data_IF_157956237144
#
_entry.id   IF_157956237144
#
_cell.length_a   1.000
_cell.length_b   1.000
_cell.length_c   1.000
_cell.angle_alpha   90.00
_cell.angle_beta   90.00
_cell.angle_gamma   90.00
#
_symmetry.space_group_name_H-M   'P 1'
#
loop_
_entity.id
_entity.type
_entity.pdbx_description
1 polymer ?
#
# COMPACT_ATOMS: atom_id res chain seq x y z
N UNK A 1 30.11 -20.80 33.74
CA UNK A 1 28.41 -21.16 32.35
C UNK A 1 28.88 -20.11 31.26
N UNK A 2 29.80 -20.64 30.37
CA UNK A 2 29.80 -19.78 29.25
C UNK A 2 29.10 -20.22 27.67
N UNK A 3 28.36 -19.47 27.73
CA UNK A 3 27.56 -19.60 25.94
C UNK A 3 28.69 -18.38 25.09
N UNK A 4 28.15 -19.44 24.06
CA UNK A 4 29.34 -18.51 23.07
C UNK A 4 28.25 -18.66 21.75
N UNK A 5 28.00 -17.52 20.99
CA UNK A 5 27.34 -17.57 19.81
C UNK A 5 28.36 -17.55 19.28
N UNK A 6 28.27 -18.27 18.05
CA UNK A 6 29.01 -18.92 17.24
C UNK A 6 28.62 -18.38 15.80
N UNK A 7 29.16 -17.59 14.73
CA UNK A 7 28.22 -17.30 13.28
C UNK A 7 29.37 -18.07 12.60
N UNK A 8 28.40 -19.23 11.99
CA UNK A 8 29.32 -19.67 10.45
C UNK A 8 28.23 -19.76 9.58
N UNK A 9 28.68 -19.80 8.52
CA UNK A 9 27.90 -19.70 6.95
C UNK A 9 26.76 -19.06 6.86
N UNK A 10 25.99 -18.00 7.94
CA UNK A 10 24.69 -17.85 8.13
C UNK A 10 23.99 -18.37 8.42
N UNK A 11 24.13 -19.23 9.72
CA UNK A 11 23.74 -19.58 10.52
C UNK A 11 24.03 -19.94 12.10
N UNK A 12 22.92 -19.68 12.58
CA UNK A 12 23.76 -19.28 14.30
C UNK A 12 23.41 -20.86 14.53
N UNK A 13 24.52 -21.53 15.25
CA UNK A 13 24.41 -22.71 15.92
C UNK A 13 24.94 -22.37 17.73
N UNK A 14 24.06 -22.95 18.49
CA UNK A 14 24.22 -22.63 19.71
C UNK A 14 24.94 -24.36 20.49
N UNK A 15 25.97 -24.23 21.02
CA UNK A 15 26.90 -25.55 21.18
C UNK A 15 26.75 -25.12 22.93
N UNK A 16 26.18 -25.95 23.83
CA UNK A 16 25.63 -25.66 25.07
C UNK A 16 26.94 -27.33 25.78
N UNK A 17 27.89 -26.93 26.59
CA UNK A 17 28.53 -27.60 27.36
C UNK A 17 28.06 -27.49 28.47
N UNK A 18 27.12 -28.81 29.13
CA UNK A 18 26.49 -28.75 30.39
C UNK A 18 25.26 -29.31 30.20
N UNK A 19 24.93 -30.27 31.00
CA UNK A 19 23.55 -31.26 30.98
C UNK A 19 23.07 -31.09 31.44
N UNK A 20 21.00 -30.23 31.40
CA UNK A 20 20.02 -30.44 31.82
C UNK A 20 19.17 -30.61 30.25
N UNK A 21 18.67 -31.45 30.07
CA UNK A 21 17.65 -31.97 29.10
C UNK A 21 16.10 -31.10 29.15
N UNK A 22 15.98 -30.93 30.77
CA UNK A 22 14.63 -29.81 30.86
C UNK A 22 14.51 -28.86 30.21
N UNK A 23 15.54 -27.57 30.23
CA UNK A 23 15.81 -26.54 29.72
C UNK A 23 15.80 -26.06 28.49
N UNK A 24 16.69 -27.42 27.84
CA UNK A 24 16.87 -27.17 26.39
C UNK A 24 15.73 -27.76 25.45
N UNK A 25 14.68 -28.41 26.35
CA UNK A 25 13.06 -28.61 25.70
C UNK A 25 12.35 -27.21 25.35
N UNK A 26 12.87 -26.67 26.93
CA UNK A 26 12.00 -25.77 26.81
C UNK A 26 12.44 -24.28 26.22
N UNK A 27 13.37 -24.07 25.57
CA UNK A 27 14.06 -23.17 24.91
C UNK A 27 13.91 -23.85 23.30
N UNK A 28 14.03 -24.77 23.35
CA UNK A 28 13.56 -25.49 22.10
C UNK A 28 12.02 -25.01 21.36
N UNK A 29 10.83 -25.22 22.15
CA UNK A 29 9.65 -24.83 22.58
C UNK A 29 9.66 -23.84 22.14
N UNK A 30 10.23 -22.64 22.91
CA UNK A 30 10.19 -21.24 22.90
C UNK A 30 10.62 -20.86 21.50
N UNK A 31 11.55 -21.07 21.07
CA UNK A 31 11.93 -20.69 19.33
C UNK A 31 11.19 -21.41 18.44
N UNK A 32 10.86 -22.13 18.60
CA UNK A 32 9.95 -23.36 17.43
C UNK A 32 8.48 -22.25 17.42
N UNK A 33 7.83 -21.94 18.73
CA UNK A 33 6.78 -20.96 19.10
C UNK A 33 6.94 -19.44 18.37
N UNK A 34 8.25 -18.85 18.30
CA UNK A 34 8.79 -17.84 17.89
C UNK A 34 8.62 -18.03 16.68
N UNK A 35 8.96 -18.73 16.15
CA UNK A 35 9.22 -19.10 14.29
C UNK A 35 7.94 -19.38 13.49
N UNK A 36 6.91 -19.81 14.28
CA UNK A 36 5.62 -20.06 13.63
C UNK A 36 4.79 -19.09 13.94
N UNK A 37 5.22 -17.48 15.06
CA UNK A 37 4.63 -16.41 15.04
C UNK A 37 5.04 -15.60 14.07
N UNK A 38 6.03 -15.89 13.58
CA UNK A 38 7.32 -14.79 12.53
C UNK A 38 6.37 -14.52 10.88
N UNK A 39 5.38 -15.89 10.85
CA UNK A 39 4.44 -15.16 9.66
C UNK A 39 3.88 -14.23 10.09
N UNK A 40 4.22 -13.42 9.07
CA UNK A 40 3.45 -12.10 9.05
C UNK A 40 2.24 -12.50 7.76
N UNK A 41 1.44 -12.38 7.88
CA UNK A 41 0.11 -12.11 6.74
C UNK A 41 0.64 -11.48 5.68
N UNK A 42 1.27 -12.00 4.86
CA UNK A 42 1.88 -12.08 3.34
C UNK A 42 0.14 -11.57 2.58
N UNK A 43 0.18 -10.34 2.12
CA UNK A 43 -1.01 -10.46 1.09
C UNK A 43 -0.47 -11.29 0.06
N UNK A 44 -1.41 -11.92 -0.90
CA UNK A 44 -1.19 -12.46 -1.96
C UNK A 44 -0.50 -11.56 -2.96
N UNK A 45 -0.14 -11.39 -3.64
CA UNK A 45 0.49 -10.66 -4.78
C UNK A 45 0.28 -9.13 -4.57
N UNK A 46 1.26 -8.84 -3.96
CA UNK A 46 1.41 -7.06 -3.12
C UNK A 46 1.25 -6.51 -4.27
N UNK A 47 1.93 -6.50 -5.40
CA UNK A 47 1.45 -5.80 -6.69
C UNK A 47 0.15 -5.23 -7.20
N UNK A 48 -0.41 -6.53 -7.43
CA UNK A 48 -1.60 -6.47 -7.38
C UNK A 48 -2.63 -6.06 -6.57
N UNK A 49 -2.31 -6.09 -5.18
CA UNK A 49 -2.85 -5.34 -3.70
C UNK A 49 -2.75 -3.89 -4.19
N UNK A 50 -1.45 -3.51 -4.10
CA UNK A 50 -1.29 -1.96 -4.80
C UNK A 50 -1.36 -1.33 -5.38
N UNK A 51 -1.76 -1.76 -6.70
CA UNK A 51 -2.58 -1.79 -7.65
C UNK A 51 -4.25 -0.77 -7.71
N UNK A 52 -5.01 -2.12 -7.07
CA UNK A 52 -6.32 -1.98 -6.06
C UNK A 52 -6.54 -0.55 -5.12
N UNK A 53 -5.39 -0.42 -4.15
CA UNK A 53 -5.14 0.64 -3.26
C UNK A 53 -5.34 1.87 -3.90
N UNK A 54 -3.86 1.74 -4.84
CA UNK A 54 -3.72 3.22 -5.93
C UNK A 54 -5.21 3.24 -7.00
N UNK A 55 -6.05 2.43 -7.45
CA UNK A 55 -6.57 2.53 -8.01
C UNK A 55 -8.23 3.48 -7.27
N UNK A 56 -8.06 3.04 -6.24
CA UNK A 56 -9.37 4.04 -4.98
C UNK A 56 -9.05 5.33 -4.64
N UNK A 57 -7.09 5.17 -4.74
CA UNK A 57 -7.25 6.84 -4.85
C UNK A 57 -7.20 7.70 -6.16
N UNK A 58 -6.72 6.81 -7.00
CA UNK A 58 -7.38 7.28 -8.48
C UNK A 58 -8.96 7.65 -8.45
N UNK A 59 -9.65 7.23 -7.88
CA UNK A 59 -11.07 7.47 -7.84
C UNK A 59 -11.05 8.44 -7.03
N UNK A 60 -10.37 9.03 -5.70
CA UNK A 60 -10.68 9.71 -4.58
C UNK A 60 -10.11 11.01 -5.50
N UNK A 61 -9.29 11.27 -6.44
CA UNK A 61 -8.83 12.24 -7.46
C UNK A 61 -9.74 12.73 -8.11
N UNK A 62 -10.45 11.77 -8.86
CA UNK A 62 -11.36 12.32 -9.79
C UNK A 62 -12.27 12.84 -9.47
N UNK A 63 -12.72 12.22 -7.94
CA UNK A 63 -14.19 12.69 -7.19
C UNK A 63 -13.79 14.11 -6.75
N UNK A 64 -12.80 14.56 -6.56
CA UNK A 64 -11.97 16.04 -5.90
C UNK A 64 -12.50 16.95 -6.30
N UNK A 65 -13.47 17.65 -5.94
CA UNK A 65 -14.00 18.81 -6.11
C UNK A 65 -12.88 20.30 -5.82
N UNK A 66 -13.12 21.19 -6.78
CA UNK A 66 -12.50 22.48 -6.50
C UNK A 66 -12.80 23.05 -5.40
N UNK A 67 -11.92 23.43 -4.87
CA UNK A 67 -12.04 24.29 -2.87
C UNK A 67 -11.40 25.58 -3.34
N UNK A 68 -11.81 26.28 -1.98
CA UNK A 68 -11.34 27.61 -1.99
C UNK A 68 -10.05 27.57 -1.27
N UNK A 69 -9.27 28.17 -0.99
CA UNK A 69 -8.07 28.47 -0.06
C UNK A 69 -8.93 28.18 1.12
N UNK A 70 -7.52 28.21 2.11
CA UNK A 70 -8.00 27.78 3.68
C UNK A 70 -7.67 29.04 4.34
N UNK A 71 -8.68 29.84 5.27
CA UNK A 71 -8.79 30.80 5.56
C UNK A 71 -8.45 30.91 7.14
N UNK A 72 -7.36 30.29 7.53
CA UNK A 72 -7.27 30.21 8.89
C UNK A 72 -6.82 31.82 9.52
N UNK A 73 -7.23 32.72 9.24
CA UNK A 73 -7.36 34.06 10.22
C UNK A 73 -8.31 34.07 11.11
N UNK A 74 -7.50 33.47 12.00
CA UNK A 74 -8.95 33.39 13.39
C UNK A 74 -8.64 34.82 14.08
N UNK A 75 -7.86 35.25 14.00
CA UNK A 75 -7.51 36.74 15.11
C UNK A 75 -7.73 37.90 14.74
N UNK A 76 -8.53 38.73 15.11
CA UNK A 76 -8.99 39.84 14.91
C UNK A 76 -7.47 40.82 15.89
N UNK A 77 -7.32 41.76 14.71
CA UNK A 77 -6.10 42.54 15.53
C UNK A 77 -6.46 43.83 15.78
N UNK A 78 -6.13 44.97 16.58
CA UNK A 78 -6.62 45.86 17.29
C UNK A 78 -7.03 46.94 15.91
N UNK A 79 -6.57 46.84 14.96
CA UNK A 79 -7.54 47.75 13.60
C UNK A 79 -8.64 47.13 12.77
N UNK A 80 -9.20 45.72 13.39
CA UNK A 80 -10.13 45.32 13.02
C UNK A 80 -9.80 44.41 11.80
N UNK A 81 -8.52 44.15 11.46
CA UNK A 81 -8.31 43.09 10.12
C UNK A 81 -8.02 41.97 10.79
N UNK A 82 -8.43 41.26 10.24
CA UNK A 82 -7.79 39.21 10.31
C UNK A 82 -6.60 39.07 10.07
N UNK A 83 -5.98 38.55 11.17
CA UNK A 83 -4.74 38.01 10.75
C UNK A 83 -4.31 36.24 10.80
N UNK A 84 -3.51 35.64 10.78
CA UNK A 84 -3.08 34.43 10.23
C UNK A 84 -2.58 34.00 8.66
N UNK A 85 -2.95 32.71 8.50
CA UNK A 85 -2.56 32.07 7.37
C UNK A 85 -3.08 32.19 6.30
N UNK A 86 -3.48 32.21 4.78
CA UNK A 86 -4.29 31.82 4.10
C UNK A 86 -3.80 31.01 2.94
N UNK A 87 -3.85 29.65 2.99
CA UNK A 87 -3.28 28.18 1.89
C UNK A 87 -3.56 28.11 0.71
N UNK A 88 -3.32 27.92 0.06
CA UNK A 88 -4.25 26.72 -0.80
C UNK A 88 -4.34 25.44 -0.62
N UNK A 89 -5.47 24.95 -1.29
CA UNK A 89 -6.23 24.08 -0.66
C UNK A 89 -5.29 22.54 -1.09
N UNK A 90 -4.77 22.97 -2.40
CA UNK A 90 -4.07 21.92 -3.25
C UNK A 90 -2.57 21.28 -2.40
N UNK A 91 -2.22 22.23 -1.66
CA UNK A 91 -0.72 22.55 -0.70
C UNK A 91 -1.05 22.63 0.63
N UNK A 92 -2.88 21.84 0.63
CA UNK A 92 -2.69 22.06 2.32
C UNK A 92 -2.81 20.26 2.85
N UNK A 93 -2.65 20.25 4.17
CA UNK A 93 -2.53 18.59 4.81
C UNK A 93 -3.83 18.40 4.74
N UNK A 94 -5.22 19.05 4.51
CA UNK A 94 -6.33 18.74 4.72
C UNK A 94 -6.55 18.03 3.66
N UNK A 95 -6.16 18.52 2.43
CA UNK A 95 -6.40 17.74 1.00
C UNK A 95 -5.81 16.72 1.34
N UNK A 96 -4.95 16.22 1.38
CA UNK A 96 -3.76 15.11 2.28
C UNK A 96 -4.73 13.88 2.92
N UNK A 97 -5.35 14.60 4.01
CA UNK A 97 -6.68 13.99 5.05
C UNK A 97 -7.67 13.52 4.44
N UNK A 98 -8.01 14.61 3.12
CA UNK A 98 -9.45 14.36 2.62
C UNK A 98 -9.46 12.77 1.39
N UNK A 99 -7.82 12.84 0.99
CA UNK A 99 -7.36 11.98 -0.11
C UNK A 99 -7.41 11.05 0.55
N UNK A 100 -6.94 10.47 1.60
CA UNK A 100 -6.49 9.46 2.56
C UNK A 100 -7.73 8.83 3.20
N UNK A 101 -9.01 9.87 3.74
CA UNK A 101 -9.59 9.07 4.67
C UNK A 101 -10.94 8.13 4.03
N UNK A 102 -10.91 7.37 4.61
CA UNK A 102 -11.59 5.95 4.68
C UNK A 102 -10.81 4.73 3.14
N UNK A 103 -10.06 5.79 2.59
CA UNK A 103 -9.66 4.87 2.03
C UNK A 103 -9.16 3.24 1.95
N UNK A 104 -8.64 2.92 3.29
CA UNK A 104 -8.25 1.20 3.69
C UNK A 104 -9.56 0.57 3.86
N UNK A 105 -10.74 1.74 3.95
CA UNK A 105 -12.34 0.87 4.74
C UNK A 105 -12.74 0.45 3.70
N UNK A 106 -12.45 0.89 2.45
CA UNK A 106 -13.30 0.74 0.75
C UNK A 106 -12.11 -0.55 0.39
N UNK A 107 -10.97 -0.65 0.90
CA UNK A 107 -10.78 -1.98 0.34
C UNK A 107 -11.80 -3.28 0.74
N UNK A 108 -12.29 -2.88 2.02
CA UNK A 108 -13.23 -4.13 2.13
C UNK A 108 -14.51 -4.66 0.99
N UNK A 109 -14.89 -3.87 -0.15
CA UNK A 109 -15.52 -3.81 -1.06
C UNK A 109 -14.60 -4.98 -2.24
N UNK A 110 -13.34 -5.50 -1.84
CA UNK A 110 -12.48 -6.14 -2.85
C UNK A 110 -12.30 -7.68 -2.41
N UNK A 111 -12.46 -8.41 -3.23
CA UNK A 111 -11.90 -9.87 -3.15
C UNK A 111 -10.22 -10.29 -4.59
N UNK A 112 -10.06 -10.86 -3.93
CA UNK A 112 -8.95 -12.04 -4.52
C UNK A 112 -9.45 -12.59 -5.86
N UNK A 113 -9.40 -12.73 -6.79
CA UNK A 113 -10.13 -13.63 -7.85
C UNK A 113 -8.74 -13.90 -8.62
N UNK A 114 -8.78 -15.83 -9.13
CA UNK A 114 -7.77 -16.08 -10.47
C UNK A 114 -8.06 -15.68 -11.53
N UNK A 115 -7.07 -15.41 -12.46
CA UNK A 115 -7.22 -14.91 -13.62
C UNK A 115 -6.62 -15.84 -14.63
N UNK A 116 -7.26 -15.69 -15.65
CA UNK A 116 -6.96 -17.32 -16.70
C UNK A 116 -5.48 -17.33 -16.57
N UNK A 117 -4.24 -18.28 -16.24
CA UNK A 117 -2.79 -18.32 -16.22
C UNK A 117 -2.08 -17.70 -14.67
N UNK A 118 -2.24 -18.42 -13.50
CA UNK A 118 -1.79 -18.50 -12.37
C UNK A 118 -1.63 -16.94 -11.77
N UNK A 119 -1.99 -16.04 -12.30
CA UNK A 119 -2.25 -14.45 -11.51
C UNK A 119 -3.70 -14.19 -11.12
N UNK A 120 -3.51 -13.57 -9.58
CA UNK A 120 -4.48 -13.29 -8.99
C UNK A 120 -4.12 -11.79 -9.23
N UNK A 121 -6.02 -11.03 -9.12
CA UNK A 121 -6.19 -9.66 -9.41
C UNK A 121 -7.27 -9.94 -8.13
N UNK A 122 -6.93 -8.67 -7.84
CA UNK A 122 -7.87 -7.88 -6.32
C UNK A 122 -8.65 -6.89 -7.57
N UNK A 123 -9.82 -7.53 -7.25
CA UNK A 123 -11.45 -6.75 -8.09
C UNK A 123 -12.31 -6.66 -7.16
N UNK A 124 -12.71 -4.82 -7.39
CA UNK A 124 -14.13 -4.50 -6.44
C UNK A 124 -15.33 -5.37 -6.51
N UNK A 125 -16.07 -5.92 -5.66
CA UNK A 125 -17.32 -6.26 -6.07
C UNK A 125 -18.37 -5.35 -5.28
N UNK A 126 -19.44 -5.36 -6.21
CA UNK A 126 -20.43 -4.48 -5.40
C UNK A 126 -21.72 -5.22 -4.48
N UNK A 127 -21.72 -6.55 -4.39
CA UNK A 127 -22.45 -7.50 -3.23
C UNK A 127 -21.34 -8.81 -2.98
N UNK A 128 -20.91 -8.92 -1.76
CA UNK A 128 -20.61 -10.34 -1.24
C UNK A 128 -21.51 -11.42 -1.48
N UNK A 129 -22.66 -11.37 -1.49
CA UNK A 129 -23.74 -12.04 -1.54
C UNK A 129 -24.10 -12.91 -2.70
N UNK A 130 -23.25 -12.23 -4.14
CA UNK A 130 -23.58 -12.73 -5.08
C UNK A 130 -22.30 -14.04 -5.49
N UNK A 131 -21.68 -13.96 -4.43
CA UNK A 131 -20.52 -14.92 -4.69
C UNK A 131 -20.55 -16.25 -3.95
N UNK A 132 -20.04 -17.23 -4.83
CA UNK A 132 -19.96 -18.67 -4.21
C UNK A 132 -19.35 -19.03 -2.59
N UNK A 133 -18.29 -18.10 -2.93
CA UNK A 133 -17.66 -18.50 -1.72
C UNK A 133 -17.47 -17.04 -0.86
N UNK A 134 -18.91 -16.67 0.14
CA UNK A 134 -18.46 -15.13 0.63
C UNK A 134 -17.85 -15.44 1.63
N UNK A 135 -17.42 -16.44 2.72
CA UNK A 135 -16.67 -16.37 3.84
C UNK A 135 -14.78 -16.62 3.19
N UNK A 136 -14.41 -16.86 2.13
CA UNK A 136 -13.05 -16.94 1.09
C UNK A 136 -13.12 -15.38 1.00
N UNK A 137 -14.11 -14.47 0.36
CA UNK A 137 -13.85 -13.30 -0.14
C UNK A 137 -13.99 -12.43 0.58
N UNK A 138 -14.75 -12.41 2.05
CA UNK A 138 -14.39 -11.65 3.02
C UNK A 138 -13.22 -11.68 3.97
N UNK A 139 -12.36 -12.62 3.98
CA UNK A 139 -11.49 -12.80 4.42
C UNK A 139 -10.30 -12.29 3.56
N UNK A 140 -10.63 -12.33 1.81
CA UNK A 140 -9.70 -11.74 1.28
C UNK A 140 -9.75 -10.10 1.40
N UNK A 141 -11.26 -9.51 1.82
CA UNK A 141 -11.56 -8.08 1.99
C UNK A 141 -10.72 -7.36 3.41
N UNK A 142 -10.55 -8.35 4.48
CA UNK A 142 -9.88 -8.04 5.43
C UNK A 142 -8.39 -7.90 5.53
N UNK A 143 -7.79 -8.90 4.31
CA UNK A 143 -6.47 -9.44 3.94
C UNK A 143 -5.73 -7.90 3.53
N UNK A 144 -6.64 -7.41 2.63
CA UNK A 144 -6.12 -6.27 1.42
C UNK A 144 -6.39 -4.95 1.98
N UNK A 145 -7.54 -4.69 3.19
CA UNK A 145 -7.93 -3.56 4.49
C UNK A 145 -6.50 -3.61 5.21
N UNK A 146 -5.82 -4.93 5.64
CA UNK A 146 -5.10 -4.89 6.48
C UNK A 146 -3.72 -4.54 5.61
N UNK A 147 -3.51 -4.78 4.38
CA UNK A 147 -2.37 -4.60 3.61
C UNK A 147 -2.61 -2.95 3.51
N UNK A 148 -3.43 -2.28 2.81
CA UNK A 148 -3.80 -0.76 2.58
C UNK A 148 -3.13 0.01 3.98
N UNK A 149 -3.79 -0.58 5.31
CA UNK A 149 -3.11 0.09 6.42
C UNK A 149 -1.96 0.45 6.29
N UNK A 150 -0.86 -0.76 6.50
CA UNK A 150 0.03 -0.86 6.48
C UNK A 150 1.51 -0.29 5.34
N UNK A 151 0.64 -0.12 4.15
CA UNK A 151 1.13 0.60 3.18
C UNK A 151 0.95 1.66 3.52
N UNK A 152 0.04 2.42 3.94
CA UNK A 152 0.08 3.68 4.51
C UNK A 152 1.00 4.37 5.83
N UNK A 153 1.05 3.33 6.68
CA UNK A 153 1.84 3.90 7.92
C UNK A 153 3.07 3.83 7.05
N UNK A 154 3.58 2.76 6.04
CA UNK A 154 4.85 2.63 5.61
C UNK A 154 4.91 4.56 4.00
N UNK A 155 4.22 4.89 4.12
CA UNK A 155 4.31 5.74 2.85
C UNK A 155 3.52 7.15 3.06
N UNK A 156 2.71 7.23 4.31
CA UNK A 156 1.84 8.20 4.36
C UNK A 156 2.84 9.84 4.39
N UNK A 157 4.05 9.72 5.14
CA UNK A 157 4.75 10.96 4.90
C UNK A 157 5.31 11.06 3.40
N UNK A 158 5.96 10.71 2.81
CA UNK A 158 6.45 10.84 1.40
C UNK A 158 4.61 11.43 0.74
N UNK A 159 3.86 10.40 0.55
CA UNK A 159 2.76 10.90 -0.46
C UNK A 159 2.32 11.75 -0.22
N UNK A 160 2.17 12.45 1.49
CA UNK A 160 2.00 13.74 1.64
C UNK A 160 2.63 14.99 1.04
N UNK A 161 3.69 14.47 1.05
CA UNK A 161 4.52 15.49 -0.03
C UNK A 161 4.66 15.61 -1.00
N UNK A 162 4.06 14.60 -1.56
CA UNK A 162 3.71 14.54 -3.19
C UNK A 162 2.44 14.96 -3.79
N UNK A 163 1.52 14.59 -2.49
CA UNK A 163 0.01 15.75 -3.01
C UNK A 163 0.36 17.41 -2.26
N UNK A 164 1.06 17.54 -1.76
CA UNK A 164 1.35 18.97 -1.53
C UNK A 164 2.19 20.11 -2.55
N UNK A 165 2.90 19.19 -3.13
CA UNK A 165 3.65 19.39 -3.93
C UNK A 165 2.93 19.70 -5.47
N UNK A 166 1.94 19.27 -5.72
CA UNK A 166 0.83 18.97 -6.86
C UNK A 166 1.42 18.39 -7.71
N UNK A 167 2.95 16.98 -7.07
CA UNK A 167 3.22 15.75 -8.54
C UNK A 167 2.45 14.98 -8.07
N UNK A 168 1.27 14.37 -8.17
CA UNK A 168 0.05 13.89 -7.88
C UNK A 168 -0.63 13.91 -8.48
N UNK A 169 -1.15 13.75 -9.72
CA UNK A 169 -2.34 13.90 -10.46
C UNK A 169 -2.91 12.47 -11.10
N UNK A 170 -3.86 12.78 -11.48
CA UNK A 170 -4.58 11.49 -12.02
C UNK A 170 -3.81 10.86 -13.20
N UNK A 171 -3.89 9.44 -12.85
CA UNK A 171 -3.20 8.92 -13.56
C UNK A 171 -1.68 8.23 -13.22
N UNK A 172 -1.37 9.23 -12.25
CA UNK A 172 0.01 8.73 -11.69
C UNK A 172 0.21 7.98 -10.17
N UNK A 173 -1.40 7.67 -9.82
CA UNK A 173 -1.00 6.92 -8.50
C UNK A 173 -0.68 5.91 -8.45
N UNK A 174 -1.15 4.80 -9.31
CA UNK A 174 -0.43 3.48 -9.37
C UNK A 174 1.20 3.86 -9.31
N UNK A 175 2.08 4.59 -10.30
CA UNK A 175 3.19 5.03 -10.50
C UNK A 175 4.16 5.65 -9.51
N UNK A 176 3.27 6.44 -8.62
CA UNK A 176 3.98 6.93 -7.15
C UNK A 176 4.31 5.96 -6.32
N UNK A 177 2.25 5.53 -5.72
CA UNK A 177 2.67 4.98 -4.98
C UNK A 177 3.06 3.01 -4.81
N UNK A 178 2.43 2.71 -6.10
CA UNK A 178 3.00 1.42 -6.18
C UNK A 178 4.79 0.93 -6.37
N UNK A 179 5.27 1.80 -7.46
CA UNK A 179 6.27 1.41 -7.99
C UNK A 179 7.23 2.53 -7.25
N UNK A 180 7.03 3.87 -7.04
CA UNK A 180 7.99 4.50 -6.15
C UNK A 180 8.33 4.81 -4.60
N UNK A 181 6.82 4.62 -4.05
CA UNK A 181 7.32 4.78 -2.60
C UNK A 181 7.16 3.57 -1.96
N UNK A 182 6.43 2.73 -1.95
CA UNK A 182 6.20 0.91 -1.39
C UNK A 182 7.10 0.11 -1.93
N UNK A 183 7.39 0.71 -3.81
CA UNK A 183 8.22 -0.69 -4.72
C UNK A 183 7.80 -1.68 -4.48
N UNK A 184 6.19 -2.23 -4.19
CA UNK A 184 5.71 -3.32 -4.43
C UNK A 184 5.78 -3.77 -5.82
N UNK A 185 5.65 -2.84 -6.65
CA UNK A 185 5.39 -3.16 -8.20
C UNK A 185 6.67 -2.79 -8.61
N UNK A 186 7.43 -3.57 -10.02
CA UNK A 186 8.63 -3.06 -10.84
C UNK A 186 8.62 -1.98 -11.88
N UNK A 187 9.06 -1.33 -11.60
CA UNK A 187 8.57 -0.35 -13.13
C UNK A 187 8.69 -1.27 -14.54
N UNK A 188 7.68 -0.75 -14.81
CA UNK A 188 7.92 -1.15 -16.08
C UNK A 188 8.93 -0.21 -16.98
N UNK A 189 10.11 -1.30 -17.71
CA UNK A 189 10.41 -0.58 -19.24
C UNK A 189 9.37 -0.22 -19.78
N UNK A 190 9.04 0.87 -20.11
CA UNK A 190 8.53 1.44 -21.47
C UNK A 190 8.56 0.88 -22.62
N UNK A 191 7.95 -0.07 -23.57
CA UNK A 191 8.03 -0.54 -24.85
C UNK A 191 7.24 0.57 -25.60
N UNK A 192 8.10 1.24 -26.18
CA UNK A 192 7.57 2.12 -26.77
C UNK A 192 7.22 1.13 -28.02
N UNK A 193 5.89 1.43 -28.09
CA UNK A 193 5.71 0.87 -29.57
C UNK A 193 5.42 1.78 -30.53
N UNK A 194 6.52 1.61 -31.81
CA UNK A 194 6.70 2.35 -32.30
C UNK A 194 5.58 1.53 -33.53
N UNK A 195 4.83 2.51 -34.07
CA UNK A 195 4.04 2.75 -35.18
C UNK A 195 4.65 2.26 -36.32
N UNK A 196 4.42 0.92 -36.75
CA UNK A 196 5.01 0.51 -37.83
C UNK A 196 3.80 1.36 -39.01
N UNK A 197 4.01 2.50 -39.61
CA UNK A 197 2.74 2.92 -40.86
C UNK A 197 3.91 1.78 -42.01
N UNK A 198 3.24 0.89 -42.47
CA UNK A 198 3.04 0.01 -43.82
C UNK A 198 2.16 0.25 -44.65
N UNK A 199 2.34 1.45 -45.41
CA UNK A 199 1.22 2.30 -46.63
C UNK A 199 1.98 1.38 -47.66
N UNK A 200 1.55 0.14 -48.40
CA UNK A 200 1.56 -0.59 -49.78
C UNK A 200 0.37 -0.62 -50.51
N UNK A 201 -0.07 0.50 -51.55
CA UNK A 201 -0.58 0.71 -52.98
C UNK A 201 0.74 0.36 -53.47
N UNK A 202 0.09 -1.08 -54.83
CA UNK A 202 -0.15 -1.26 -55.82
C UNK A 202 -0.47 -2.60 -55.88
N UNK A 203 -2.03 -2.93 -56.86
CA UNK A 203 -1.87 -3.27 -58.04
C UNK A 203 -1.57 -4.65 -58.26
N UNK A 204 -2.39 -5.87 -58.87
CA UNK A 204 -2.25 -6.98 -59.87
C UNK A 204 -3.43 -6.91 -59.96
#
# INVERSE_FOLDING_TARGET
MTCFLTYKNNLIYYRSEGRNRRMAKLVIFTVVVITIFSFGVSVDDKCSACNAVAEELESQLLKEKPRNHLDLRNRLNSKGQREGKVIDYRMSDLRVVDLLDGLCDRMQDYTLQKVESKNREWVKVESFDNLTNKQEAKAHANDISTYCGRLLEETEDELAEVIKNGSLKVGDARKVLCQTLSNHCSKSSETDSEDEDDDDADEL
#
